data_IF_776041680572
#
_entry.id   IF_776041680572
#
_cell.length_a   1.000
_cell.length_b   1.000
_cell.length_c   1.000
_cell.angle_alpha   90.00
_cell.angle_beta   90.00
_cell.angle_gamma   90.00
#
_symmetry.space_group_name_H-M   'P 1'
#
loop_
_entity.id
_entity.type
_entity.pdbx_description
1 polymer ?
#
# COMPACT_ATOMS: atom_id res chain seq x y z
N UNK A 1 4.08 -9.59 2.12
CA UNK A 1 2.94 -10.44 2.48
C UNK A 1 3.34 -11.69 2.60
N UNK A 2 2.76 -12.60 3.56
CA UNK A 2 2.89 -13.94 3.46
C UNK A 2 1.76 -14.44 2.27
N UNK A 3 2.21 -15.82 1.98
CA UNK A 3 2.13 -16.31 0.77
C UNK A 3 0.40 -16.43 0.66
N UNK A 4 0.03 -16.34 1.89
CA UNK A 4 -2.01 -16.55 2.10
C UNK A 4 -2.41 -15.44 1.73
N UNK A 5 -1.75 -13.67 1.41
CA UNK A 5 -2.31 -12.50 1.40
C UNK A 5 -1.85 -11.95 0.45
N UNK A 6 -0.93 -12.66 -0.82
CA UNK A 6 -0.86 -12.05 -2.04
C UNK A 6 -1.59 -12.33 -3.07
N UNK A 7 -1.95 -11.23 -3.51
CA UNK A 7 -2.84 -11.45 -4.92
C UNK A 7 -2.47 -11.63 -5.70
N UNK A 8 -3.50 -12.30 -6.48
CA UNK A 8 -3.09 -13.33 -8.02
C UNK A 8 -2.49 -11.94 -8.56
N UNK A 9 -2.81 -11.00 -8.53
CA UNK A 9 -2.20 -9.69 -9.69
C UNK A 9 -2.22 -8.46 -9.09
N UNK A 10 -1.29 -7.45 -10.00
CA UNK A 10 -1.07 -6.23 -9.02
C UNK A 10 -2.37 -5.53 -8.99
N UNK A 11 -1.92 -5.34 -7.29
CA UNK A 11 -3.45 -4.49 -7.28
C UNK A 11 -2.82 -2.72 -6.80
N UNK A 12 -3.04 -1.94 -7.22
CA UNK A 12 -3.06 -0.36 -6.77
C UNK A 12 -3.82 0.22 -6.60
N UNK A 13 -4.06 0.89 -5.58
CA UNK A 13 -5.18 1.62 -4.63
C UNK A 13 -4.53 3.10 -4.35
N UNK A 14 -5.61 4.23 -4.35
CA UNK A 14 -5.10 5.35 -3.69
C UNK A 14 -5.10 5.37 -2.61
N UNK A 15 -3.91 5.88 -1.57
CA UNK A 15 -3.83 5.74 -0.01
C UNK A 15 -3.18 7.32 0.29
N UNK A 16 -3.86 7.63 1.63
CA UNK A 16 -2.88 8.95 2.32
C UNK A 16 -1.52 8.54 3.21
N UNK A 17 -0.60 9.62 2.79
CA UNK A 17 0.20 9.55 3.81
C UNK A 17 0.23 10.75 4.62
N UNK A 18 0.65 10.57 6.08
CA UNK A 18 0.09 11.01 7.38
C UNK A 18 1.66 11.63 7.87
N UNK A 19 1.96 12.94 8.11
CA UNK A 19 3.05 13.58 8.76
C UNK A 19 2.83 14.23 9.36
N UNK A 20 2.61 15.62 8.55
CA UNK A 20 2.01 16.90 8.97
C UNK A 20 0.82 17.77 7.71
N UNK A 21 1.07 17.39 6.83
CA UNK A 21 -0.42 17.64 5.91
C UNK A 21 -0.70 15.96 5.39
N UNK A 22 -1.82 15.64 5.25
CA UNK A 22 -2.29 14.69 4.16
C UNK A 22 -2.28 14.73 3.09
N UNK A 23 -1.35 13.98 2.21
CA UNK A 23 -1.22 13.79 0.81
C UNK A 23 -1.29 12.76 -0.14
N UNK A 24 -2.54 13.01 -1.20
CA UNK A 24 -2.27 11.78 -1.64
C UNK A 24 -1.12 10.85 -2.30
N UNK A 25 -1.00 9.25 -2.00
CA UNK A 25 -0.24 8.09 -2.30
C UNK A 25 -0.75 7.04 -3.06
N UNK A 26 -0.60 6.54 -3.93
CA UNK A 26 -0.45 5.11 -4.28
C UNK A 26 0.31 3.98 -3.34
N UNK A 27 -0.21 2.76 -3.37
CA UNK A 27 0.31 1.94 -2.81
C UNK A 27 -0.05 0.45 -4.14
N UNK A 28 1.07 0.29 -4.35
CA UNK A 28 1.06 -1.55 -4.89
C UNK A 28 1.33 -2.28 -4.71
N UNK A 29 0.44 -3.41 -4.73
CA UNK A 29 0.66 -4.89 -4.12
C UNK A 29 0.81 -5.21 -5.37
N UNK A 30 1.93 -6.32 -5.27
CA UNK A 30 2.75 -7.00 -6.28
C UNK A 30 2.19 -8.96 -6.08
N UNK A 31 2.00 -9.45 -6.76
CA UNK A 31 1.79 -10.92 -6.26
C UNK A 31 2.70 -11.94 -5.93
N UNK A 32 4.39 -11.26 -5.77
CA UNK A 32 5.62 -11.82 -4.89
C UNK A 32 4.93 -12.21 -3.49
N UNK A 33 4.06 -10.52 -3.36
CA UNK A 33 3.62 -9.86 -1.62
C UNK A 33 4.52 -8.58 -1.62
N UNK A 34 5.58 -8.24 -2.63
CA UNK A 34 6.32 -6.77 -2.12
C UNK A 34 5.41 -6.21 -2.51
N UNK A 35 5.11 -4.96 -1.42
CA UNK A 35 4.29 -3.63 -1.37
C UNK A 35 5.45 -2.48 -1.84
N UNK A 36 4.82 -1.71 -3.08
CA UNK A 36 5.68 -0.43 -3.02
C UNK A 36 4.50 0.94 -3.07
N UNK A 37 5.06 2.07 -3.01
CA UNK A 37 4.50 3.20 -2.06
C UNK A 37 5.16 4.02 -3.19
N UNK A 38 4.28 5.07 -3.86
CA UNK A 38 4.83 6.00 -4.40
C UNK A 38 3.72 7.50 -4.09
N UNK A 39 4.59 8.50 -4.32
CA UNK A 39 4.14 10.03 -3.79
C UNK A 39 4.63 10.21 -2.46
N UNK A 40 4.87 9.54 -1.81
CA UNK A 40 4.91 10.01 0.03
C UNK A 40 6.19 10.82 0.25
N UNK A 41 5.42 12.04 0.44
CA UNK A 41 6.62 12.67 1.45
C UNK A 41 7.78 12.67 2.27
N UNK A 42 8.45 13.08 2.09
CA UNK A 42 9.92 12.73 2.96
C UNK A 42 9.02 12.96 4.30
N UNK A 43 9.28 11.60 5.69
CA UNK A 43 9.19 11.62 6.66
C UNK A 43 7.56 11.15 6.83
N UNK A 44 6.79 11.33 6.09
CA UNK A 44 5.45 10.46 5.76
C UNK A 44 5.37 9.37 6.10
N UNK A 45 4.71 8.81 6.58
CA UNK A 45 3.76 7.51 6.55
C UNK A 45 2.67 6.94 6.30
N UNK A 46 2.14 5.94 5.72
CA UNK A 46 1.25 5.22 5.03
C UNK A 46 0.60 4.02 6.13
N UNK A 47 -0.70 4.22 6.47
CA UNK A 47 -0.93 3.46 7.65
C UNK A 47 -2.06 2.44 6.64
N UNK A 48 -1.45 1.03 6.09
CA UNK A 48 -2.33 0.26 5.15
C UNK A 48 -3.13 -0.59 6.01
N UNK A 49 -4.62 -0.58 5.85
CA UNK A 49 -5.04 -1.89 7.07
C UNK A 49 -6.22 -2.63 5.36
N UNK A 50 -5.41 -3.91 5.24
CA UNK A 50 -6.25 -4.96 4.14
C UNK A 50 -6.79 -6.15 4.84
N UNK A 51 -7.73 -6.31 4.61
CA UNK A 51 -8.76 -7.47 4.51
C UNK A 51 -9.14 -8.30 3.60
N UNK A 52 -8.58 -9.51 3.07
CA UNK A 52 -8.81 -10.45 2.45
C UNK A 52 -9.74 -11.40 2.73
N UNK A 53 -10.58 -11.88 1.74
CA UNK A 53 -11.77 -12.88 2.03
C UNK A 53 -10.75 -14.35 1.27
N UNK A 54 -10.94 -15.11 1.99
CA UNK A 54 -10.08 -16.31 1.62
C UNK A 54 -10.81 -17.48 1.28
#
# INVERSE_FOLDING_TARGET
LPVGFRPVQHIAFPALAYGYTPAACEVTIKPDGGIFVNGVPSGGTVHIAMSFLI
#
